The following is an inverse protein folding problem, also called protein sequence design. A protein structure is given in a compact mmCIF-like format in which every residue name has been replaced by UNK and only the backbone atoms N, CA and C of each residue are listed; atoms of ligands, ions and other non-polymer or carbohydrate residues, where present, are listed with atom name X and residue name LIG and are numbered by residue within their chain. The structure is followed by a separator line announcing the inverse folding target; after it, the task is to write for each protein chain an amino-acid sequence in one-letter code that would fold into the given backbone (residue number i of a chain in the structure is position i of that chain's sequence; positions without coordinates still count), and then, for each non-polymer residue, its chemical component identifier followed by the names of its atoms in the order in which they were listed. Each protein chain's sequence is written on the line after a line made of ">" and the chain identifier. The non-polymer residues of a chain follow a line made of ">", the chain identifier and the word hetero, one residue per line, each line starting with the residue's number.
data_IF_271071443138
#
_entry.id   IF_271071443138
#
_cell.length_a   1.000
_cell.length_b   1.000
_cell.length_c   1.000
_cell.angle_alpha   90.00
_cell.angle_beta   90.00
_cell.angle_gamma   90.00
#
_symmetry.space_group_name_H-M   'P 1'
#
loop_
_entity.id
_entity.type
_entity.pdbx_description
1 polymer ?
#
# COMPACT_ATOMS: atom_id res chain seq x y z
N UNK A 1 -7.10 -18.95 -14.49
CA UNK A 1 -5.74 -18.79 -15.53
C UNK A 1 -5.93 -17.41 -16.11
N UNK A 2 -5.00 -16.56 -16.20
CA UNK A 2 -5.12 -15.36 -16.97
C UNK A 2 -4.39 -16.30 -18.68
N UNK A 3 -4.67 -16.01 -20.08
CA UNK A 3 -4.37 -16.47 -21.22
C UNK A 3 -3.14 -15.37 -21.92
N UNK A 4 -2.23 -15.50 -22.00
CA UNK A 4 -1.12 -14.54 -22.85
C UNK A 4 0.12 -14.19 -21.71
N UNK A 5 -0.19 -13.81 -21.06
CA UNK A 5 1.10 -13.76 -20.10
C UNK A 5 2.63 -14.86 -20.25
N UNK A 6 3.44 -14.26 -20.70
CA UNK A 6 4.72 -14.47 -20.65
C UNK A 6 5.43 -14.85 -19.31
N UNK A 7 6.13 -15.35 -18.88
CA UNK A 7 6.73 -15.40 -17.72
C UNK A 7 8.19 -14.91 -17.63
N UNK A 8 8.69 -13.84 -18.71
CA UNK A 8 9.45 -12.73 -18.95
C UNK A 8 8.44 -11.43 -18.35
N UNK A 9 7.16 -11.24 -18.63
CA UNK A 9 6.23 -10.53 -18.15
C UNK A 9 6.23 -10.17 -16.66
N UNK A 10 6.46 -11.27 -15.68
CA UNK A 10 6.43 -11.24 -14.21
C UNK A 10 7.36 -10.89 -13.50
N UNK A 11 7.08 -9.97 -12.70
CA UNK A 11 8.84 -9.60 -11.71
C UNK A 11 8.09 -10.05 -10.43
N UNK A 12 8.81 -10.67 -9.84
CA UNK A 12 8.38 -11.45 -8.74
C UNK A 12 8.63 -10.58 -7.73
N UNK A 13 8.21 -10.21 -6.65
CA UNK A 13 8.60 -8.89 -5.51
C UNK A 13 7.24 -8.77 -4.80
N UNK A 14 7.33 -7.84 -3.72
CA UNK A 14 6.08 -7.51 -3.18
C UNK A 14 5.74 -5.93 -3.65
N UNK A 15 4.72 -5.98 -3.66
CA UNK A 15 4.39 -4.22 -3.99
C UNK A 15 4.92 -3.41 -3.07
N UNK A 16 5.01 -4.04 -2.25
CA UNK A 16 5.35 -2.75 -0.94
C UNK A 16 6.83 -2.48 -1.19
N UNK A 17 7.61 -3.46 -1.72
CA UNK A 17 9.19 -3.44 -1.65
C UNK A 17 9.24 -2.55 -2.88
N UNK A 18 8.14 -2.37 -3.79
CA UNK A 18 8.69 -1.58 -4.77
C UNK A 18 8.44 -0.04 -4.82
N UNK A 19 6.69 0.16 -4.15
CA UNK A 19 6.71 1.38 -4.03
C UNK A 19 7.76 2.06 -2.85
N UNK A 20 8.53 1.20 -2.22
CA UNK A 20 9.64 2.14 -0.91
C UNK A 20 10.57 2.05 -1.95
N UNK A 21 11.46 1.46 -2.82
CA UNK A 21 11.90 1.73 -3.79
C UNK A 21 11.61 2.90 -4.97
N UNK A 22 10.42 3.01 -5.37
CA UNK A 22 10.19 4.21 -6.01
C UNK A 22 10.14 5.29 -5.60
N UNK A 23 10.26 5.29 -4.23
CA UNK A 23 10.76 6.67 -3.04
C UNK A 23 12.13 7.11 -2.49
N UNK A 24 12.63 5.86 -2.99
CA UNK A 24 14.14 6.25 -2.48
C UNK A 24 15.32 7.22 -3.10
N UNK A 25 15.56 7.95 -2.57
CA UNK A 25 16.47 9.30 -3.38
C UNK A 25 15.26 10.26 -3.44
N UNK A 26 13.61 10.04 -3.07
CA UNK A 26 12.79 11.25 -3.27
C UNK A 26 11.62 11.16 -4.64
N UNK A 27 12.20 9.92 -5.27
CA UNK A 27 11.12 9.34 -6.52
C UNK A 27 11.15 10.74 -7.71
N UNK A 28 10.70 9.96 -8.43
CA UNK A 28 10.65 10.97 -9.65
C UNK A 28 9.36 12.22 -9.82
N UNK A 29 9.61 12.95 -8.59
CA UNK A 29 8.97 13.65 -8.29
C UNK A 29 9.44 15.17 -8.46
N UNK A 30 8.10 15.86 -8.76
CA UNK A 30 8.62 17.64 -9.10
C UNK A 30 9.04 18.36 -7.92
N UNK A 31 9.97 19.27 -7.78
CA UNK A 31 10.31 20.46 -6.85
C UNK A 31 9.11 20.73 -6.42
N UNK A 32 9.24 20.42 -4.71
CA UNK A 32 8.00 20.98 -4.14
C UNK A 32 7.37 20.16 -3.63
N UNK A 33 7.62 19.07 -4.05
CA UNK A 33 6.33 17.78 -3.58
C UNK A 33 7.32 16.40 -2.86
N UNK A 34 6.60 15.81 -2.21
CA UNK A 34 7.11 15.18 -1.31
C UNK A 34 6.76 13.28 -2.18
N UNK A 35 7.74 12.27 -2.36
CA UNK A 35 7.49 11.45 -2.83
C UNK A 35 6.62 10.39 -1.47
N UNK A 36 5.44 9.68 -2.36
CA UNK A 36 4.85 8.45 -0.75
C UNK A 36 4.48 7.15 -1.18
N UNK A 37 5.50 6.34 -0.50
CA UNK A 37 4.91 4.98 -1.18
C UNK A 37 3.59 4.47 -1.58
N UNK A 38 3.11 4.36 -2.67
CA UNK A 38 1.66 3.67 -2.74
C UNK A 38 1.76 2.31 -3.76
N UNK A 39 1.75 1.00 -2.70
CA UNK A 39 1.95 -0.11 -3.39
C UNK A 39 0.51 -0.54 -4.13
N UNK A 40 0.39 -1.17 -5.12
CA UNK A 40 -0.30 -0.86 -6.03
C UNK A 40 -0.09 -2.09 -6.82
N UNK A 41 -1.17 -3.04 -7.37
CA UNK A 41 -1.36 -4.18 -8.14
C UNK A 41 -1.25 -3.47 -9.42
N UNK A 42 -0.74 -3.77 -10.40
CA UNK A 42 -0.77 -3.74 -11.60
C UNK A 42 -1.15 -4.25 -12.67
N UNK A 43 -2.46 -3.96 -13.56
CA UNK A 43 -2.58 -4.63 -14.47
C UNK A 43 -1.98 -4.78 -15.71
N UNK A 44 -1.64 -5.34 -16.74
CA UNK A 44 -0.64 -5.78 -18.03
C UNK A 44 -1.15 -4.28 -19.13
N UNK A 45 -2.40 -3.87 -19.10
CA UNK A 45 -3.12 -3.43 -20.06
C UNK A 45 -3.54 -2.06 -19.66
N UNK A 46 -2.88 -1.74 -18.54
CA UNK A 46 -3.05 -0.42 -17.56
C UNK A 46 -2.43 0.74 -17.96
N UNK A 47 -2.96 2.01 -17.00
CA UNK A 47 -1.83 3.28 -16.95
C UNK A 47 -0.42 2.37 -16.40
N UNK A 48 0.52 3.16 -16.65
CA UNK A 48 1.89 3.34 -16.05
C UNK A 48 2.05 2.54 -14.44
N UNK A 49 2.27 1.35 -14.07
CA UNK A 49 2.77 1.00 -13.02
C UNK A 49 3.40 2.24 -11.89
N UNK A 50 2.63 3.23 -11.55
CA UNK A 50 3.11 4.06 -10.54
C UNK A 50 3.19 3.75 -8.78
N UNK A 51 4.09 3.02 -8.53
CA UNK A 51 3.87 2.46 -6.95
C UNK A 51 4.49 4.06 -6.13
N UNK A 52 4.56 4.91 -6.38
CA UNK A 52 4.91 6.03 -5.60
C UNK A 52 3.08 7.31 -6.08
N UNK A 53 3.07 8.33 -4.92
CA UNK A 53 2.70 9.58 -5.45
C UNK A 53 3.52 10.56 -4.88
N UNK A 54 3.66 12.03 -5.92
CA UNK A 54 3.75 13.41 -5.39
C UNK A 54 2.99 13.57 -4.59
N UNK A 55 2.95 14.58 -4.10
CA UNK A 55 2.17 15.34 -2.94
C UNK A 55 2.90 16.62 -2.59
N UNK A 56 1.86 17.63 -3.39
CA UNK A 56 2.23 18.85 -2.78
C UNK A 56 2.89 19.40 -1.83
N UNK A 57 4.02 20.11 -1.15
CA UNK A 57 4.24 20.24 0.08
C UNK A 57 4.52 21.84 0.13
N UNK A 58 4.69 22.22 -1.02
CA UNK A 58 4.69 23.65 -1.25
C UNK A 58 3.75 25.27 -0.87
N UNK A 59 2.18 23.84 -1.20
CA UNK A 59 0.82 25.09 -0.94
C UNK A 59 0.41 24.81 0.36
N UNK A 60 -0.57 25.27 0.70
CA UNK A 60 -1.58 25.02 1.60
C UNK A 60 -2.71 23.96 1.35
N UNK A 61 -2.21 23.25 2.20
CA UNK A 61 -3.53 21.78 1.98
C UNK A 61 -5.00 22.08 1.48
N UNK A 62 -5.55 22.95 2.22
CA UNK A 62 -6.95 23.51 2.70
C UNK A 62 -7.19 24.38 1.10
N UNK A 63 -6.10 24.87 0.04
CA UNK A 63 -6.35 25.28 -1.76
C UNK A 63 -6.11 24.41 -2.55
N UNK A 64 -5.27 23.26 -2.35
CA UNK A 64 -5.00 22.07 -3.26
C UNK A 64 -6.69 20.74 -2.70
N UNK A 65 -7.07 21.40 -4.67
CA UNK A 65 -8.04 20.41 -4.90
C UNK A 65 -8.22 18.78 -4.96
N UNK A 66 -6.74 18.97 -4.85
CA UNK A 66 -5.89 17.23 -4.69
C UNK A 66 -6.32 16.65 -3.59
N UNK A 67 -7.50 16.18 -3.50
CA UNK A 67 -7.57 15.17 -2.56
C UNK A 67 -8.66 15.48 -1.50
N UNK A 68 -9.32 16.53 -1.41
CA UNK A 68 -10.81 16.85 -0.90
C UNK A 68 -11.50 15.37 0.03
N UNK A 69 -11.74 14.90 -1.19
CA UNK A 69 -12.63 13.38 -0.74
C UNK A 69 -11.38 12.42 -0.92
N UNK A 70 -10.40 12.49 -1.13
CA UNK A 70 -9.67 10.92 -0.97
C UNK A 70 -8.60 11.38 0.68
N UNK A 71 -9.68 11.12 1.68
CA UNK A 71 -9.38 10.51 2.98
C UNK A 71 -7.82 9.35 2.97
N UNK A 72 -7.18 9.65 4.04
CA UNK A 72 -6.52 8.66 4.20
C UNK A 72 -6.36 8.28 5.60
N UNK A 73 -6.22 6.73 5.82
CA UNK A 73 -5.38 6.58 7.13
C UNK A 73 -4.20 6.25 7.23
N UNK A 74 -3.71 6.87 8.71
CA UNK A 74 -2.43 6.87 8.98
C UNK A 74 -2.13 5.05 9.77
N UNK A 75 -1.12 4.85 10.27
CA UNK A 75 -0.40 3.67 10.67
C UNK A 75 -1.12 3.41 12.41
N UNK A 76 -1.49 4.80 12.49
CA UNK A 76 -2.10 4.61 14.00
C UNK A 76 -3.70 4.67 13.93
N UNK A 77 -4.29 4.61 12.73
CA UNK A 77 -5.71 4.47 12.49
C UNK A 77 -6.82 5.49 12.65
N UNK A 78 -6.32 6.78 12.43
CA UNK A 78 -6.56 7.88 12.44
C UNK A 78 -6.53 8.22 10.69
N UNK A 79 -8.10 8.86 10.53
CA UNK A 79 -8.55 9.26 9.05
C UNK A 79 -7.62 11.09 9.11
N UNK A 80 -6.98 11.23 7.61
CA UNK A 80 -7.06 12.55 7.70
C UNK A 80 -7.75 12.91 6.35
N UNK A 81 -7.66 14.07 5.82
CA UNK A 81 -8.75 14.45 5.14
C UNK A 81 -8.11 14.24 3.37
N UNK A 82 -6.55 14.70 3.41
CA UNK A 82 -5.85 13.76 2.42
C UNK A 82 -4.43 13.48 2.58
N UNK A 83 -3.69 13.21 1.82
CA UNK A 83 -2.19 12.90 2.05
C UNK A 83 -1.19 14.35 2.38
N UNK A 84 -1.71 15.13 2.05
CA UNK A 84 -1.09 16.79 2.38
C UNK A 84 -0.84 16.77 4.05
N UNK A 85 -2.62 16.33 4.10
CA UNK A 85 -2.79 16.84 5.94
C UNK A 85 -2.42 15.66 6.76
N UNK A 86 -1.88 14.40 5.86
CA UNK A 86 -1.16 13.13 6.48
C UNK A 86 0.05 13.41 6.68
N UNK A 87 0.98 14.53 5.41
CA UNK A 87 2.25 14.67 5.40
C UNK A 87 2.48 15.90 6.36
N UNK A 88 1.88 17.03 6.25
CA UNK A 88 2.29 18.02 7.09
C UNK A 88 1.55 17.77 8.79
N UNK A 89 1.25 16.82 9.05
CA UNK A 89 1.22 16.26 10.46
C UNK A 89 2.36 15.44 10.78
N UNK A 90 3.21 14.81 10.23
CA UNK A 90 4.21 14.01 10.19
C UNK A 90 4.04 12.52 10.67
N UNK A 91 2.27 12.15 9.95
CA UNK A 91 2.11 10.83 10.32
C UNK A 91 2.33 10.02 9.31
N UNK A 92 2.29 8.67 9.00
CA UNK A 92 2.52 7.80 8.45
C UNK A 92 1.35 7.14 7.58
N UNK A 93 1.76 6.95 6.37
CA UNK A 93 0.29 6.29 6.07
C UNK A 93 0.14 4.76 6.04
N UNK A 94 -0.86 4.42 5.95
CA UNK A 94 -1.32 3.17 5.76
C UNK A 94 -1.92 2.58 4.88
N UNK A 95 -2.97 3.33 4.43
CA UNK A 95 -3.51 3.25 3.28
C UNK A 95 -4.26 4.54 2.35
N UNK A 96 -4.92 4.13 1.58
CA UNK A 96 -5.47 4.77 1.03
C UNK A 96 -6.67 4.90 1.48
N UNK A 97 -7.90 5.91 1.52
CA UNK A 97 -9.14 5.51 1.98
C UNK A 97 -9.43 5.99 3.32
N UNK A 98 -10.58 6.24 4.20
CA UNK A 98 -10.56 6.29 5.38
C UNK A 98 -10.33 5.01 6.28
N UNK A 99 -9.70 5.15 7.49
CA UNK A 99 -9.81 3.91 8.52
C UNK A 99 -10.94 2.74 8.16
N UNK A 100 -10.59 1.47 7.80
CA UNK A 100 -11.65 0.76 8.12
C UNK A 100 -12.06 0.78 10.00
N UNK A 101 -13.34 0.32 10.05
CA UNK A 101 -14.02 -0.44 11.15
C UNK A 101 -14.16 -2.14 10.88
N UNK A 102 -13.91 -2.51 12.00
CA UNK A 102 -14.40 -3.95 12.17
C UNK A 102 -13.41 -4.81 11.74
N UNK A 103 -12.08 -4.30 11.64
CA UNK A 103 -10.44 -5.26 11.71
C UNK A 103 -9.84 -5.15 12.94
N UNK A 104 -8.82 -6.46 13.59
CA UNK A 104 -7.69 -5.99 14.14
C UNK A 104 -6.59 -4.88 14.01
N UNK A 105 -6.08 -4.44 14.67
CA UNK A 105 -5.30 -3.58 14.75
C UNK A 105 -3.95 -4.12 15.56
N UNK A 106 -4.28 -5.08 15.89
CA UNK A 106 -3.38 -5.81 17.11
C UNK A 106 -3.28 -7.27 16.26
N UNK A 107 -1.44 -7.20 16.48
CA UNK A 107 -0.57 -8.61 16.24
C UNK A 107 -0.47 -8.41 14.62
N UNK A 108 0.76 -9.14 14.05
CA UNK A 108 0.92 -9.19 12.68
C UNK A 108 -0.07 -10.71 11.74
N UNK A 109 -0.42 -10.68 10.65
CA UNK A 109 -1.09 -11.95 10.07
C UNK A 109 -0.53 -11.72 9.32
N UNK A 110 -0.81 -13.11 8.10
CA UNK A 110 -0.57 -13.58 7.01
C UNK A 110 -1.78 -13.24 6.47
N UNK A 111 -1.61 -12.84 5.31
CA UNK A 111 -2.48 -12.40 3.92
C UNK A 111 -2.57 -13.29 2.80
N UNK A 112 -4.05 -13.45 2.38
CA UNK A 112 -4.23 -14.74 1.13
C UNK A 112 -3.05 -14.40 0.08
N UNK A 113 -2.16 -13.28 -0.16
CA UNK A 113 -0.63 -13.10 -1.05
C UNK A 113 0.03 -13.92 -0.53
N UNK A 114 0.49 -13.95 0.75
CA UNK A 114 1.47 -14.68 1.30
C UNK A 114 2.14 -13.41 2.12
N UNK A 115 1.68 -12.41 2.00
CA UNK A 115 2.76 -10.81 2.59
C UNK A 115 2.44 -11.28 4.02
N UNK A 116 3.13 -10.70 5.16
CA UNK A 116 3.43 -10.64 6.32
C UNK A 116 2.72 -9.23 6.26
N UNK A 117 1.67 -8.66 7.43
CA UNK A 117 0.74 -7.15 7.23
C UNK A 117 1.15 -7.33 9.33
N UNK A 118 1.02 -6.08 9.44
CA UNK A 118 1.40 -5.72 10.80
C UNK A 118 -0.10 -6.04 11.41
N UNK A 119 -0.60 -6.17 10.85
CA UNK A 119 -2.56 -6.10 11.52
C UNK A 119 -3.02 -6.39 10.04
N UNK A 120 -4.78 -6.72 10.53
CA UNK A 120 -5.58 -7.20 9.90
C UNK A 120 -6.40 -5.99 8.85
N UNK A 121 -6.11 -5.03 10.01
CA UNK A 121 -6.63 -3.74 9.09
C UNK A 121 -5.33 -2.74 7.73
N UNK A 122 -4.35 -3.39 8.19
CA UNK A 122 -2.79 -3.61 7.29
C UNK A 122 -3.27 -4.01 5.80
N UNK A 123 -3.56 -5.58 5.90
CA UNK A 123 -3.97 -6.54 5.26
C UNK A 123 -5.19 -6.54 4.23
N UNK A 124 -6.11 -5.46 5.07
CA UNK A 124 -7.48 -4.96 4.05
C UNK A 124 -6.84 -3.72 3.58
N UNK A 125 -6.19 -3.00 3.95
CA UNK A 125 -5.34 -1.61 3.34
C UNK A 125 -4.53 -2.17 1.78
N UNK A 126 -3.50 -3.13 2.34
CA UNK A 126 -3.24 -3.56 1.11
C UNK A 126 -4.07 -4.34 0.10
N UNK A 127 -5.55 -4.27 0.12
CA UNK A 127 -6.14 -5.32 -0.83
C UNK A 127 -6.45 -6.72 -0.51
N UNK A 128 -5.79 -7.18 0.13
CA UNK A 128 -5.75 -8.44 0.56
C UNK A 128 -6.79 -9.12 1.86
N UNK A 129 -7.17 -10.55 2.08
CA UNK A 129 -7.87 -10.97 3.38
C UNK A 129 -6.84 -11.80 4.33
N UNK A 130 -7.07 -11.72 5.64
CA UNK A 130 -6.48 -12.31 6.32
C UNK A 130 -6.38 -14.04 6.50
N UNK A 131 -5.10 -14.49 6.05
CA UNK A 131 -5.19 -16.04 6.18
C UNK A 131 -5.27 -16.23 7.50
N UNK A 132 -4.21 -16.35 8.18
CA UNK A 132 -4.19 -17.03 9.87
C UNK A 132 -3.52 -15.61 10.39
N UNK A 133 -3.82 -15.24 11.66
CA UNK A 133 -3.79 -15.11 12.68
C UNK A 133 -1.99 -14.48 13.18
N UNK A 134 -0.67 -14.52 12.31
CA UNK A 134 0.14 -14.91 12.90
C UNK A 134 1.31 -14.21 11.70
N UNK A 135 2.27 -14.37 11.72
CA UNK A 135 3.20 -13.88 10.68
C UNK A 135 3.51 -15.18 9.93
N UNK A 136 3.95 -14.49 8.17
CA UNK A 136 3.24 -16.00 7.75
C UNK A 136 4.83 -16.65 7.81
N UNK A 137 4.66 -17.91 7.78
CA UNK A 137 5.99 -18.73 8.25
C UNK A 137 5.90 -19.67 6.37
N UNK A 138 7.58 -19.19 6.18
CA UNK A 138 7.77 -19.34 4.65
C UNK A 138 8.15 -20.86 4.48
N UNK A 139 6.94 -21.49 5.03
CA UNK A 139 7.30 -23.09 4.91
C UNK A 139 6.27 -23.65 5.18
N UNK A 140 5.53 -24.77 3.99
CA UNK A 140 4.40 -24.98 3.51
C UNK A 140 4.37 -26.00 5.19
N UNK A 141 3.15 -26.10 6.29
CA UNK A 141 2.85 -26.83 6.60
C UNK A 141 2.13 -28.30 6.22
N UNK A 142 2.44 -29.47 6.85
CA UNK A 142 1.33 -30.36 6.21
C UNK A 142 -0.16 -30.21 6.41
N UNK A 143 -0.66 -29.79 5.19
CA UNK A 143 -2.69 -29.28 4.90
C UNK A 143 -2.76 -28.69 4.10
N UNK A 144 -1.88 -27.39 3.87
CA UNK A 144 -2.21 -26.53 2.78
C UNK A 144 -1.78 -26.81 1.67
N UNK A 145 -2.73 -26.54 0.37
CA UNK A 145 -1.97 -26.03 -0.79
C UNK A 145 -1.13 -25.29 -1.39
N UNK A 146 -0.14 -25.25 -0.98
CA UNK A 146 1.09 -23.76 -1.84
C UNK A 146 1.06 -23.58 -2.90
N UNK A 147 0.50 -22.63 -3.30
CA UNK A 147 0.31 -22.06 -4.71
C UNK A 147 1.39 -21.48 -5.13
N UNK A 148 2.03 -22.21 -6.34
CA UNK A 148 3.25 -22.30 -7.19
C UNK A 148 2.59 -21.48 -8.00
#
# INVERSE_FOLDING_TARGET
>A
RCRGLSEEEFTSGSCREEAERACAGGGACPKGHACMPAPSQCLFDGPPCRQHVCVPISEPCDELELGRDSEVCDILGETHPSLCHLLARHRVLAHSGPCYSGCSRRGPVCGLDGETYPSECHAWGAGTQVDYRSPCEGECHPGMQCRG
#
